data_IF_850219376110
#
_entry.id   IF_850219376110
#
_cell.length_a   1.000
_cell.length_b   1.000
_cell.length_c   1.000
_cell.angle_alpha   90.00
_cell.angle_beta   90.00
_cell.angle_gamma   90.00
#
_symmetry.space_group_name_H-M   'P 1'
#
loop_
_entity.id
_entity.type
_entity.pdbx_description
1 polymer ?
#
# COMPACT_ATOMS: atom_id res chain seq x y z
N UNK A 1 -15.19 28.78 -16.65
CA UNK A 1 -15.24 27.72 -15.63
C UNK A 1 -14.56 28.04 -14.67
N UNK A 2 -15.11 28.18 -13.86
CA UNK A 2 -14.02 28.69 -12.56
C UNK A 2 -12.89 27.30 -12.04
N UNK A 3 -11.78 27.95 -12.27
CA UNK A 3 -10.68 26.73 -12.27
C UNK A 3 -10.55 25.78 -10.69
N UNK A 4 -10.89 24.53 -10.73
CA UNK A 4 -11.14 23.17 -9.82
C UNK A 4 -10.38 23.77 -9.13
N UNK A 5 -10.89 23.73 -7.73
CA UNK A 5 -9.62 24.14 -5.97
C UNK A 5 -9.08 22.71 -6.17
N UNK A 6 -7.60 23.10 -6.43
CA UNK A 6 -7.06 21.07 -6.29
C UNK A 6 -7.14 20.55 -4.47
N UNK A 7 -7.06 19.54 -4.60
CA UNK A 7 -7.07 18.48 -3.81
C UNK A 7 -5.25 18.44 -3.35
N UNK A 8 -4.94 18.87 -2.28
CA UNK A 8 -3.78 18.83 -2.00
C UNK A 8 -3.12 18.07 -0.99
N UNK A 9 -1.62 17.40 -1.19
CA UNK A 9 -1.07 16.63 0.52
C UNK A 9 -0.41 17.82 1.13
N UNK A 10 -0.44 17.65 2.32
CA UNK A 10 -0.02 18.82 3.14
C UNK A 10 1.08 17.74 3.86
N UNK A 11 0.77 16.58 4.02
CA UNK A 11 1.95 15.85 5.11
C UNK A 11 1.58 14.25 4.33
N UNK A 12 2.64 13.10 4.90
CA UNK A 12 2.61 12.02 5.08
C UNK A 12 3.66 11.43 5.88
N UNK A 13 3.21 10.10 6.46
CA UNK A 13 3.89 9.31 6.96
C UNK A 13 3.55 7.36 7.24
N UNK A 14 4.39 6.73 7.01
CA UNK A 14 4.46 5.30 6.98
C UNK A 14 4.99 4.98 8.26
N UNK A 15 4.69 4.06 9.00
CA UNK A 15 5.38 2.94 9.64
C UNK A 15 7.04 2.10 8.77
N UNK A 16 7.80 1.90 9.64
CA UNK A 16 8.76 1.00 8.88
C UNK A 16 7.57 -0.59 8.78
N UNK A 17 7.90 -1.41 7.57
CA UNK A 17 7.23 -2.41 7.70
C UNK A 17 7.64 -3.79 8.22
N UNK A 18 6.76 -4.67 9.09
CA UNK A 18 7.20 -5.49 9.42
C UNK A 18 7.21 -7.07 8.26
N UNK A 19 8.24 -7.69 8.64
CA UNK A 19 7.56 -9.02 8.11
C UNK A 19 6.92 -10.27 8.98
N UNK A 20 6.40 -11.10 8.42
CA UNK A 20 5.34 -11.85 9.16
C UNK A 20 6.19 -12.58 10.50
N UNK A 21 5.88 -12.31 11.73
CA UNK A 21 6.01 -12.52 13.29
C UNK A 21 7.56 -12.15 13.21
N UNK A 22 7.76 -10.98 12.67
CA UNK A 22 9.15 -10.19 13.06
C UNK A 22 8.74 -9.07 13.71
N UNK A 23 9.49 -7.78 13.51
CA UNK A 23 9.87 -6.64 14.46
C UNK A 23 8.42 -6.06 15.12
N UNK A 24 7.39 -6.17 13.89
CA UNK A 24 6.05 -5.41 14.70
C UNK A 24 4.88 -6.37 14.99
N UNK A 25 5.29 -7.70 14.99
CA UNK A 25 4.02 -8.86 15.40
C UNK A 25 3.46 -8.97 16.52
N UNK A 26 3.84 -8.19 17.55
CA UNK A 26 3.20 -7.87 19.32
C UNK A 26 1.77 -6.49 18.76
N UNK A 27 2.31 -5.99 17.68
CA UNK A 27 2.05 -4.12 17.70
C UNK A 27 0.46 -4.69 16.44
N UNK A 28 -0.87 -4.44 17.12
CA UNK A 28 -2.01 -4.48 16.78
C UNK A 28 -1.83 -3.53 15.47
N UNK A 29 -2.90 -3.53 14.45
CA UNK A 29 -3.10 -3.03 13.35
C UNK A 29 -3.35 -1.43 13.53
N UNK A 30 -4.15 -1.42 14.06
CA UNK A 30 -4.63 -0.14 15.05
C UNK A 30 -4.04 0.93 15.58
N UNK A 31 -3.02 0.03 16.31
CA UNK A 31 -1.70 0.96 16.86
C UNK A 31 -1.04 1.19 15.57
N UNK A 32 -0.79 0.74 14.66
CA UNK A 32 0.05 0.95 13.84
C UNK A 32 -0.44 2.28 12.73
N UNK A 33 -1.89 2.13 12.94
CA UNK A 33 -2.59 2.80 11.82
C UNK A 33 -2.82 4.25 12.89
N UNK A 34 -2.65 4.21 14.11
CA UNK A 34 -2.47 5.41 15.32
C UNK A 34 -0.84 6.15 15.05
N UNK A 35 -0.11 5.50 14.97
CA UNK A 35 1.40 5.89 14.86
C UNK A 35 1.15 6.38 13.92
N UNK A 36 1.28 6.00 12.43
CA UNK A 36 1.12 6.41 10.92
C UNK A 36 0.12 7.75 11.06
N UNK A 37 -1.01 7.80 11.40
CA UNK A 37 -1.67 8.96 11.70
C UNK A 37 -1.20 10.20 12.47
N UNK A 38 -0.80 10.21 13.76
CA UNK A 38 -0.39 10.95 14.86
C UNK A 38 0.88 11.72 13.99
N UNK A 39 1.60 11.00 13.31
CA UNK A 39 3.08 11.42 12.47
C UNK A 39 2.29 12.11 11.49
N UNK A 40 1.53 11.94 10.78
CA UNK A 40 0.89 12.82 9.54
C UNK A 40 0.38 13.80 9.75
N UNK A 41 -0.26 13.77 10.96
CA UNK A 41 -0.93 15.46 11.56
C UNK A 41 0.18 15.77 12.30
N UNK A 42 1.27 15.68 12.61
CA UNK A 42 2.17 16.12 13.40
C UNK A 42 3.38 16.88 12.45
N UNK A 43 3.20 16.43 11.49
CA UNK A 43 3.96 16.79 9.95
C UNK A 43 3.30 17.86 9.59
N UNK A 44 2.19 17.92 9.20
CA UNK A 44 0.78 18.36 8.95
C UNK A 44 0.91 20.07 9.01
N UNK A 45 1.13 20.51 10.52
CA UNK A 45 0.80 21.61 11.19
C UNK A 45 -0.54 21.76 11.65
N UNK A 46 -1.29 21.02 11.37
CA UNK A 46 -2.90 21.27 11.03
C UNK A 46 -3.16 20.49 12.22
N UNK A 47 -4.03 21.50 12.84
CA UNK A 47 -4.93 21.37 14.22
C UNK A 47 -5.31 20.10 14.30
N UNK A 48 -5.07 19.22 15.14
CA UNK A 48 -5.75 17.79 14.67
C UNK A 48 -7.38 18.16 15.29
N UNK A 49 -7.69 19.18 15.72
CA UNK A 49 -9.43 19.76 16.23
C UNK A 49 -10.00 20.46 14.58
N UNK A 50 -9.51 20.84 13.68
CA UNK A 50 -9.61 20.68 12.36
C UNK A 50 -10.10 19.54 11.45
N UNK A 51 -9.47 18.41 11.82
CA UNK A 51 -9.65 17.01 11.37
C UNK A 51 -11.26 16.64 11.35
N UNK A 52 -11.70 17.00 10.43
CA UNK A 52 -13.20 16.32 10.25
C UNK A 52 -13.49 14.94 10.05
N UNK A 53 -12.42 14.40 9.14
CA UNK A 53 -12.83 13.11 8.14
C UNK A 53 -11.86 11.90 8.38
N UNK A 54 -11.73 10.85 8.83
CA UNK A 54 -10.42 9.90 8.48
C UNK A 54 -10.96 8.29 7.85
N UNK A 55 -10.57 8.36 6.68
CA UNK A 55 -10.51 6.54 6.09
C UNK A 55 -9.66 6.09 5.75
N UNK A 56 -9.46 4.81 6.49
CA UNK A 56 -8.36 3.81 6.81
C UNK A 56 -8.73 2.71 6.17
N UNK A 57 -7.46 2.01 5.18
CA UNK A 57 -7.48 0.86 4.84
C UNK A 57 -7.47 -0.43 6.07
N UNK A 58 -7.86 -1.53 5.67
CA UNK A 58 -8.29 -2.41 6.28
C UNK A 58 -8.73 -4.02 5.97
N UNK A 59 -8.01 -5.10 5.40
CA UNK A 59 -8.49 -6.21 5.02
C UNK A 59 -9.01 -7.14 5.53
N UNK A 60 -8.02 -7.03 7.22
CA UNK A 60 -8.50 -8.24 7.89
C UNK A 60 -8.46 -7.79 9.25
N UNK A 61 -9.93 -7.20 9.46
CA UNK A 61 -10.11 -6.64 10.58
C UNK A 61 -10.87 -7.63 11.57
N UNK A 62 -10.67 -8.89 11.24
CA UNK A 62 -11.11 -9.66 12.22
C UNK A 62 -10.49 -9.90 13.64
N UNK A 63 -11.15 -9.80 14.89
CA UNK A 63 -10.61 -9.74 15.79
C UNK A 63 -10.18 -8.15 16.39
N UNK A 64 -9.71 -7.50 15.65
CA UNK A 64 -9.40 -6.18 15.78
C UNK A 64 -10.64 -5.22 16.33
N UNK A 65 -11.82 -6.17 16.84
CA UNK A 65 -12.93 -4.78 17.55
C UNK A 65 -13.47 -4.21 16.51
N UNK A 66 -14.54 -3.27 16.84
CA UNK A 66 -15.55 -2.52 16.61
C UNK A 66 -14.26 -1.16 15.68
N UNK A 67 -15.12 -0.70 14.38
CA UNK A 67 -14.62 0.33 13.50
C UNK A 67 -13.00 0.61 13.84
N UNK A 68 -12.17 -0.50 13.09
CA UNK A 68 -10.53 0.00 13.52
C UNK A 68 -9.86 1.80 12.87
N UNK A 69 -10.35 1.70 12.20
CA UNK A 69 -10.07 3.18 11.85
C UNK A 69 -10.49 4.42 12.41
N UNK A 70 -11.77 4.39 13.59
CA UNK A 70 -11.89 5.02 14.68
C UNK A 70 -10.93 4.65 15.85
N UNK A 71 -10.97 3.48 16.11
CA UNK A 71 -9.63 3.07 17.05
C UNK A 71 -8.42 3.80 16.50
N UNK A 72 -7.72 3.97 15.06
CA UNK A 72 -7.02 4.60 14.85
C UNK A 72 -7.14 5.92 15.02
N UNK A 73 -7.94 6.59 14.84
CA UNK A 73 -8.15 7.89 15.13
C UNK A 73 -8.01 8.23 16.45
N UNK A 74 -8.91 7.80 17.50
CA UNK A 74 -8.33 7.95 18.92
C UNK A 74 -7.56 7.80 19.90
N UNK A 75 -6.39 6.77 19.41
CA UNK A 75 -5.12 6.25 19.42
C UNK A 75 -3.95 7.03 19.20
N UNK A 76 -4.30 8.03 17.98
CA UNK A 76 -3.33 8.78 17.18
C UNK A 76 -3.68 10.62 18.13
N UNK A 77 -5.37 10.33 19.35
CA UNK A 77 -5.39 11.36 19.79
C UNK A 77 -6.11 12.79 19.05
N UNK A 78 -6.68 12.08 17.98
CA UNK A 78 -7.64 13.15 17.23
C UNK A 78 -9.06 13.20 17.92
N UNK A 79 -9.60 14.62 17.86
CA UNK A 79 -10.83 14.54 18.69
C UNK A 79 -11.97 13.87 18.19
N UNK A 80 -12.90 13.40 19.21
CA UNK A 80 -14.33 12.43 19.17
C UNK A 80 -14.97 12.93 18.10
N UNK A 81 -14.83 14.11 17.57
CA UNK A 81 -16.00 14.41 16.67
C UNK A 81 -15.28 14.11 14.88
N UNK A 82 -13.96 13.83 15.11
CA UNK A 82 -13.59 12.80 13.77
C UNK A 82 -14.71 12.07 13.15
N UNK A 83 -15.07 11.72 12.18
CA UNK A 83 -15.42 10.83 11.37
C UNK A 83 -15.10 9.45 11.13
N UNK A 84 -14.76 8.60 11.36
CA UNK A 84 -13.92 7.18 10.83
C UNK A 84 -15.11 6.32 10.15
N UNK A 85 -13.55 5.69 8.71
CA UNK A 85 -14.86 4.97 8.20
C UNK A 85 -13.57 3.83 7.48
N UNK A 86 -13.88 2.72 8.07
CA UNK A 86 -12.72 1.45 7.76
C UNK A 86 -13.14 0.59 6.02
N UNK A 87 -12.15 1.07 5.14
CA UNK A 87 -12.21 0.47 4.03
C UNK A 87 -11.49 -0.60 3.10
N UNK A 88 -12.45 -1.33 2.87
CA UNK A 88 -12.19 -2.82 2.22
C UNK A 88 -12.31 -2.67 0.82
N UNK A 89 -11.24 -2.60 0.06
CA UNK A 89 -10.95 -2.97 -1.67
C UNK A 89 -9.44 -3.87 -1.66
N UNK A 90 -9.21 -4.89 -1.17
CA UNK A 90 -8.32 -5.78 -0.62
C UNK A 90 -7.08 -4.92 -1.17
N UNK A 91 -5.95 -5.46 -1.82
CA UNK A 91 -4.45 -4.35 -1.52
C UNK A 91 -4.76 -2.62 -2.15
N UNK A 92 -6.12 -2.67 -2.91
CA UNK A 92 -6.46 -1.16 -3.15
C UNK A 92 -6.63 -0.32 -1.94
N UNK A 93 -6.89 -0.96 -0.70
CA UNK A 93 -7.58 -0.40 0.36
C UNK A 93 -6.89 1.15 0.79
N UNK A 94 -6.04 1.27 0.67
CA UNK A 94 -5.07 2.06 0.91
C UNK A 94 -5.29 3.59 0.49
N UNK A 95 -4.78 3.19 -0.90
CA UNK A 95 -5.00 4.28 -2.36
C UNK A 95 -6.31 5.04 -2.34
N UNK A 96 -7.54 3.78 -2.27
CA UNK A 96 -8.69 3.95 -2.34
C UNK A 96 -9.43 4.85 -1.23
N UNK A 97 -8.70 4.71 -0.10
CA UNK A 97 -8.87 5.91 0.60
C UNK A 97 -8.31 7.55 0.72
N UNK A 98 -7.56 7.38 -0.20
CA UNK A 98 -6.91 8.85 -1.03
C UNK A 98 -8.07 9.09 -1.75
N UNK A 99 -7.90 8.24 -2.56
CA UNK A 99 -9.57 8.28 -3.79
C UNK A 99 -10.61 9.21 -3.13
N UNK A 100 -10.94 8.28 -1.98
CA UNK A 100 -12.01 8.95 -1.47
C UNK A 100 -12.02 10.13 -0.51
N UNK A 101 -10.93 10.38 -0.10
CA UNK A 101 -10.74 11.73 0.89
C UNK A 101 -10.87 12.53 -0.05
N UNK A 102 -9.98 12.70 -1.59
CA UNK A 102 -9.81 13.62 -2.77
C UNK A 102 -11.54 13.63 -3.28
N UNK A 103 -12.36 12.57 -3.69
CA UNK A 103 -13.86 12.77 -3.75
C UNK A 103 -14.49 14.23 -2.63
N UNK A 104 -14.61 13.40 -1.37
CA UNK A 104 -15.10 14.57 -0.40
C UNK A 104 -14.67 15.94 -0.62
N UNK A 105 -13.10 15.75 -0.55
CA UNK A 105 -12.48 17.20 -0.38
C UNK A 105 -13.21 17.99 -1.90
N UNK A 106 -13.63 17.67 -3.12
CA UNK A 106 -13.53 18.17 -4.10
C UNK A 106 -15.13 18.42 -4.41
N UNK A 107 -16.22 17.60 -3.41
CA UNK A 107 -17.23 17.97 -3.39
C UNK A 107 -17.76 18.30 -2.18
N UNK A 108 -16.58 19.26 -1.58
CA UNK A 108 -16.63 20.15 -0.57
C UNK A 108 -17.43 19.80 0.65
N UNK A 109 -17.69 18.75 0.90
CA UNK A 109 -18.34 17.55 2.34
C UNK A 109 -17.50 17.85 3.55
N UNK A 110 -16.17 18.23 3.05
CA UNK A 110 -15.16 18.20 4.31
C UNK A 110 -13.86 19.38 3.79
N UNK A 111 -13.50 19.25 5.17
CA UNK A 111 -11.96 20.51 4.76
C UNK A 111 -10.94 20.14 5.00
N UNK A 112 -11.00 18.95 5.89
CA UNK A 112 -9.72 17.97 6.35
C UNK A 112 -10.06 16.97 6.60
N UNK A 113 -8.91 16.04 5.25
CA UNK A 113 -9.64 14.72 5.69
C UNK A 113 -8.23 13.88 6.03
N UNK A 114 -7.71 12.92 6.86
CA UNK A 114 -7.11 12.04 7.14
C UNK A 114 -7.30 10.70 6.00
N UNK A 115 -6.37 9.93 5.03
CA UNK A 115 -6.43 9.12 4.11
C UNK A 115 -5.53 8.15 4.01
N UNK A 116 -5.19 7.05 4.26
CA UNK A 116 -4.49 5.84 4.65
C UNK A 116 -4.58 4.74 4.87
N UNK A 117 -3.81 3.48 5.66
CA UNK A 117 -4.18 2.10 5.35
C UNK A 117 -3.32 1.50 6.31
N UNK A 118 -3.98 0.33 7.49
CA UNK A 118 -3.09 0.05 8.28
C UNK A 118 -3.35 -1.93 7.85
N UNK A 119 -1.98 -2.51 8.22
CA UNK A 119 -2.58 -4.25 8.15
C UNK A 119 -1.87 -4.51 9.58
N UNK A 120 -2.13 -5.77 10.03
CA UNK A 120 -1.52 -6.40 10.58
C UNK A 120 -1.49 -7.90 10.18
N UNK A 121 -1.00 -8.35 9.22
CA UNK A 121 -0.93 -9.67 8.50
C UNK A 121 -0.72 -10.70 9.36
N UNK A 122 -0.04 -10.59 10.64
CA UNK A 122 0.70 -11.51 11.84
C UNK A 122 -0.54 -11.96 12.29
N UNK A 123 -1.46 -10.64 12.54
CA UNK A 123 -1.89 -11.10 13.49
C UNK A 123 -3.55 -11.45 13.20
N UNK A 124 -3.94 -11.54 11.89
CA UNK A 124 -4.74 -12.40 11.37
C UNK A 124 -5.42 -13.49 11.84
N UNK A 125 -6.45 -13.83 12.87
CA UNK A 125 -7.01 -14.72 13.43
C UNK A 125 -7.23 -15.91 12.20
N UNK A 126 -7.34 -17.13 13.16
CA UNK A 126 -8.08 -18.21 12.40
C UNK A 126 -9.79 -18.42 13.05
N UNK A 127 -10.44 -18.76 11.73
CA UNK A 127 -11.80 -18.41 11.64
C UNK A 127 -12.10 -19.78 12.26
N UNK A 128 -13.51 -20.15 13.02
CA UNK A 128 -14.57 -20.87 13.16
C UNK A 128 -15.59 -20.87 12.44
N UNK A 129 -15.62 -20.86 10.59
CA UNK A 129 -16.84 -20.85 10.47
C UNK A 129 -18.57 -21.04 10.98
N UNK A 130 -18.55 -22.34 11.32
CA UNK A 130 -19.20 -23.21 11.61
C UNK A 130 -19.80 -23.17 12.97
N UNK A 131 -19.26 -22.63 13.72
CA UNK A 131 -19.54 -22.36 15.31
C UNK A 131 -20.59 -21.68 15.74
N UNK A 132 -21.26 -20.93 15.45
CA UNK A 132 -21.90 -20.24 15.74
C UNK A 132 -23.42 -20.79 15.36
N UNK A 133 -23.59 -22.22 14.98
CA UNK A 133 -24.88 -23.21 14.73
C UNK A 133 -24.32 -24.21 15.36
N UNK A 134 -23.20 -24.22 16.20
CA UNK A 134 -22.98 -25.30 16.67
C UNK A 134 -21.89 -26.56 15.99
N UNK A 135 -21.02 -26.71 16.06
CA UNK A 135 -20.14 -27.83 15.37
C UNK A 135 -20.67 -29.22 14.99
N UNK A 136 -21.83 -29.41 15.56
CA UNK A 136 -22.31 -30.89 15.64
C UNK A 136 -21.60 -31.83 15.95
N UNK A 137 -21.23 -32.30 15.34
CA UNK A 137 -20.79 -33.78 15.04
C UNK A 137 -20.20 -33.87 13.99
N UNK A 138 -18.55 -34.60 14.12
CA UNK A 138 -17.52 -34.33 13.13
C UNK A 138 -16.55 -33.51 13.33
N UNK A 139 -15.58 -33.50 12.55
CA UNK A 139 -14.26 -32.47 12.81
C UNK A 139 -15.14 -31.12 12.01
N UNK A 140 -13.82 -30.26 12.25
CA UNK A 140 -14.40 -28.93 12.15
C UNK A 140 -13.14 -28.18 10.77
N UNK A 141 -12.83 -26.97 9.97
CA UNK A 141 -11.22 -26.95 9.88
C UNK A 141 -11.69 -25.23 10.49
N UNK A 142 -10.44 -24.86 10.65
CA UNK A 142 -10.09 -23.77 11.13
C UNK A 142 -9.57 -23.22 9.65
N UNK A 143 -9.85 -21.31 9.42
CA UNK A 143 -9.86 -20.73 8.17
C UNK A 143 -8.70 -19.82 8.49
N UNK A 144 -8.01 -19.79 7.94
CA UNK A 144 -7.08 -18.74 8.63
C UNK A 144 -7.24 -17.31 7.25
N UNK A 145 -7.88 -16.48 8.44
CA UNK A 145 -8.65 -15.33 7.91
C UNK A 145 -7.61 -14.52 6.61
N UNK A 146 -5.90 -14.64 6.88
CA UNK A 146 -5.29 -13.49 6.18
C UNK A 146 -5.32 -14.37 4.53
N UNK A 147 -5.21 -15.91 4.59
CA UNK A 147 -5.92 -16.48 3.12
C UNK A 147 -6.88 -16.39 2.75
N UNK A 148 -7.96 -16.45 3.71
CA UNK A 148 -9.32 -16.54 2.99
C UNK A 148 -9.64 -15.20 2.55
N UNK A 149 -9.52 -14.40 3.54
CA UNK A 149 -10.34 -12.85 3.14
C UNK A 149 -9.03 -12.00 2.30
N UNK A 150 -7.66 -12.68 2.15
CA UNK A 150 -6.72 -11.33 1.28
C UNK A 150 -5.88 -12.18 0.76
N UNK A 151 -5.66 -13.53 0.77
CA UNK A 151 -4.68 -14.18 -0.68
C UNK A 151 -5.33 -15.25 -1.79
N UNK A 152 -6.74 -15.69 -0.96
CA UNK A 152 -7.48 -16.59 -1.98
C UNK A 152 -8.01 -16.21 -2.62
N UNK A 153 -8.45 -16.70 -3.97
CA UNK A 153 -9.95 -16.04 -4.56
C UNK A 153 -10.83 -16.08 -3.69
N UNK A 154 -11.83 -15.16 -4.53
CA UNK A 154 -13.33 -15.06 -4.08
C UNK A 154 -14.11 -16.25 -4.91
N UNK A 155 -13.64 -16.25 -6.23
CA UNK A 155 -14.88 -16.91 -7.34
C UNK A 155 -14.32 -18.59 -7.45
N UNK A 156 -12.81 -18.39 -7.24
CA UNK A 156 -12.13 -20.29 -7.51
C UNK A 156 -11.58 -20.37 -6.16
N UNK A 157 -13.00 -21.37 -5.41
CA UNK A 157 -12.39 -21.11 -3.80
C UNK A 157 -10.71 -22.17 -3.96
N UNK A 158 -10.02 -21.17 -2.84
CA UNK A 158 -9.17 -21.91 -2.49
C UNK A 158 -7.75 -21.67 -3.60
N UNK A 159 -7.91 -21.14 -4.67
CA UNK A 159 -6.64 -20.22 -5.26
C UNK A 159 -6.14 -19.33 -4.85
N UNK A 160 -4.55 -20.05 -4.37
CA UNK A 160 -4.06 -18.80 -4.10
C UNK A 160 -3.54 -17.54 -5.42
N UNK A 161 -3.62 -16.24 -5.25
CA UNK A 161 -3.39 -15.08 -6.20
C UNK A 161 -2.38 -15.38 -6.85
N UNK A 162 -1.02 -15.93 -6.10
CA UNK A 162 0.50 -16.10 -6.82
C UNK A 162 -0.16 -17.79 -8.18
N UNK A 163 -1.11 -18.15 -8.07
CA UNK A 163 -1.35 -19.70 -9.12
C UNK A 163 -1.80 -18.37 -10.60
N UNK A 164 -2.28 -17.54 -10.16
CA UNK A 164 -2.97 -16.58 -11.54
C UNK A 164 -1.54 -15.98 -11.63
N UNK A 165 -0.65 -14.85 -10.83
CA UNK A 165 0.35 -14.50 -10.91
C UNK A 165 0.96 -15.58 -12.11
N UNK A 166 1.62 -16.68 -11.82
CA UNK A 166 2.40 -17.48 -12.94
C UNK A 166 1.28 -18.03 -13.88
N UNK A 167 0.42 -17.98 -14.24
CA UNK A 167 -0.45 -18.50 -15.11
C UNK A 167 0.23 -16.77 -16.42
N UNK A 168 -0.46 -16.18 -15.74
CA UNK A 168 0.18 -14.35 -16.62
C UNK A 168 1.38 -14.64 -16.80
N UNK A 169 2.47 -15.13 -16.02
CA UNK A 169 4.05 -14.80 -16.52
C UNK A 169 3.73 -16.09 -17.61
N UNK A 170 3.57 -16.73 -17.28
CA UNK A 170 3.61 -17.80 -18.48
C UNK A 170 3.14 -16.94 -20.26
N UNK A 171 1.68 -16.58 -20.42
CA UNK A 171 1.24 -16.06 -21.66
C UNK A 171 1.98 -15.27 -21.39
N UNK A 172 2.77 -14.24 -20.99
CA UNK A 172 4.39 -12.85 -21.28
C UNK A 172 5.30 -13.87 -21.19
N UNK A 173 5.35 -15.09 -21.44
CA UNK A 173 6.52 -15.73 -21.70
C UNK A 173 7.95 -15.14 -20.42
N UNK A 174 7.41 -14.31 -19.37
CA UNK A 174 8.34 -14.60 -18.48
C UNK A 174 9.39 -15.13 -17.88
N UNK A 175 10.70 -15.21 -18.11
CA UNK A 175 11.46 -15.97 -17.91
C UNK A 175 11.86 -16.03 -16.38
N UNK A 176 12.04 -17.25 -15.80
CA UNK A 176 12.32 -17.43 -14.05
C UNK A 176 13.77 -16.42 -13.94
N UNK A 177 15.03 -16.33 -14.58
CA UNK A 177 16.34 -15.29 -14.68
C UNK A 177 15.65 -13.90 -14.72
N UNK A 178 14.73 -13.33 -16.05
CA UNK A 178 14.35 -12.09 -15.50
C UNK A 178 13.42 -11.53 -14.84
N UNK A 179 12.52 -12.15 -14.03
CA UNK A 179 11.80 -11.91 -12.73
C UNK A 179 12.85 -12.14 -11.54
N UNK A 180 13.68 -13.16 -11.77
CA UNK A 180 15.25 -12.79 -9.98
C UNK A 180 15.71 -11.76 -10.67
N UNK A 181 16.24 -11.45 -11.86
CA UNK A 181 16.91 -10.07 -11.91
C UNK A 181 16.51 -8.67 -11.45
N UNK A 182 15.08 -9.09 -11.77
CA UNK A 182 13.60 -7.93 -11.12
C UNK A 182 13.68 -7.42 -9.79
N UNK A 183 13.45 -8.82 -9.01
CA UNK A 183 13.82 -9.19 -7.83
C UNK A 183 15.15 -8.34 -6.92
N UNK A 184 16.26 -8.60 -7.60
CA UNK A 184 17.46 -8.56 -7.16
C UNK A 184 17.87 -7.08 -7.16
N UNK A 185 17.18 -6.64 -8.11
CA UNK A 185 17.48 -4.82 -8.27
C UNK A 185 16.49 -4.38 -7.52
N UNK A 186 15.32 -4.62 -7.11
CA UNK A 186 14.13 -4.12 -6.61
C UNK A 186 14.98 -4.22 -4.59
N UNK A 187 15.30 -5.17 -4.04
CA UNK A 187 15.91 -6.06 -2.87
C UNK A 187 17.42 -4.72 -3.21
N UNK A 188 18.10 -4.47 -4.28
CA UNK A 188 19.46 -3.70 -3.93
C UNK A 188 18.97 -2.39 -3.95
N UNK A 189 18.02 -1.84 -4.29
CA UNK A 189 17.50 -0.79 -4.47
C UNK A 189 17.08 -0.12 -2.76
N UNK A 190 16.39 -1.30 -2.70
CA UNK A 190 15.86 -1.14 -0.98
C UNK A 190 16.54 -0.99 0.08
N UNK A 191 17.93 -1.66 -0.31
CA UNK A 191 18.93 -2.02 0.67
C UNK A 191 20.05 -0.48 0.56
N UNK A 192 20.02 0.31 -1.00
CA UNK A 192 20.64 1.51 -1.31
C UNK A 192 19.89 2.19 -0.17
N UNK A 193 18.79 2.45 -0.31
CA UNK A 193 17.69 3.87 -0.05
C UNK A 193 17.88 3.78 1.87
N UNK A 194 17.98 2.48 2.18
CA UNK A 194 17.78 2.19 3.54
C UNK A 194 19.42 3.30 4.08
N UNK A 195 20.16 2.16 3.76
CA UNK A 195 21.43 3.11 3.79
C UNK A 195 21.88 4.42 3.47
N UNK A 196 21.19 4.82 2.69
CA UNK A 196 21.47 6.50 2.04
C UNK A 196 19.95 7.16 2.75
N UNK A 197 19.55 6.26 3.89
CA UNK A 197 18.55 7.53 4.58
C UNK A 197 17.22 7.74 3.29
N UNK A 198 16.91 7.43 2.77
CA UNK A 198 15.83 7.93 1.59
C UNK A 198 14.32 7.67 1.98
N UNK A 199 14.21 6.45 3.12
CA UNK A 199 13.06 6.34 3.81
C UNK A 199 12.64 7.13 4.97
N UNK A 200 14.06 8.29 5.64
CA UNK A 200 13.55 8.86 7.04
C UNK A 200 12.81 9.54 6.53
N UNK A 201 12.47 10.76 6.11
CA UNK A 201 11.67 11.57 5.60
C UNK A 201 10.12 10.81 5.78
N UNK A 202 9.81 9.95 5.11
CA UNK A 202 8.54 8.75 5.30
C UNK A 202 8.18 8.43 6.71
N UNK A 203 9.28 7.72 7.40
CA UNK A 203 9.08 6.95 8.02
C UNK A 203 8.89 7.39 9.58
N UNK A 204 8.49 7.08 10.29
CA UNK A 204 8.48 7.32 11.80
C UNK A 204 8.23 5.99 12.49
N UNK A 205 9.15 6.14 13.11
CA UNK A 205 9.01 4.37 14.50
C UNK A 205 8.34 3.99 15.28
N UNK A 206 8.29 2.77 15.43
CA UNK A 206 6.98 2.31 15.98
C UNK A 206 8.00 1.49 17.32
N UNK A 207 7.44 2.17 18.57
CA UNK A 207 7.76 2.17 19.93
C UNK A 207 6.96 0.20 20.04
N UNK A 208 7.67 -0.84 20.01
CA UNK A 208 7.39 -2.30 20.50
C UNK A 208 7.66 -2.53 22.24
N UNK A 209 6.54 -2.53 22.82
CA UNK A 209 6.69 -3.27 24.18
C UNK A 209 7.01 -4.72 24.08
N UNK A 210 8.04 -4.75 25.13
CA UNK A 210 8.17 -6.29 25.33
C UNK A 210 8.85 -6.48 26.13
N UNK A 211 8.91 -8.14 26.80
CA UNK A 211 8.79 -8.72 28.61
C UNK A 211 10.62 -7.52 28.54
N UNK A 212 11.51 -7.53 28.07
CA UNK A 212 12.96 -6.95 28.04
C UNK A 212 13.30 -5.04 28.09
N UNK A 213 11.94 -4.73 27.58
CA UNK A 213 11.78 -2.97 27.60
C UNK A 213 11.22 -3.28 26.25
N UNK A 214 11.06 -1.37 26.00
CA UNK A 214 10.38 -0.71 24.66
C UNK A 214 11.80 -1.32 23.88
N UNK A 215 11.53 -1.53 22.47
CA UNK A 215 12.55 -1.70 21.26
C UNK A 215 11.57 -0.83 20.36
N UNK A 216 12.30 0.04 19.71
CA UNK A 216 12.26 1.07 18.63
C UNK A 216 12.05 0.71 17.16
N UNK A 217 11.21 0.44 16.33
CA UNK A 217 11.30 -0.23 15.14
C UNK A 217 11.21 1.02 14.29
N UNK A 218 12.44 1.26 13.19
CA UNK A 218 12.62 2.44 12.48
C UNK A 218 13.06 2.00 11.37
N UNK A 219 13.18 1.35 11.36
CA UNK A 219 13.57 0.53 9.57
C UNK A 219 12.86 -1.00 9.01
N UNK A 220 12.75 -0.64 7.98
CA UNK A 220 11.89 -1.94 7.16
C UNK A 220 13.03 -2.94 7.50
N UNK A 221 11.84 -4.67 7.41
CA UNK A 221 12.57 -5.30 7.96
C UNK A 221 13.39 -6.31 6.85
N UNK A 222 12.60 -6.32 5.69
CA UNK A 222 12.73 -7.33 4.91
C UNK A 222 13.96 -7.14 4.27
N UNK A 223 14.00 -6.20 3.91
CA UNK A 223 15.61 -5.51 3.32
C UNK A 223 16.71 -6.43 3.76
N UNK A 224 17.02 -6.03 5.08
CA UNK A 224 18.23 -6.44 6.13
C UNK A 224 18.12 -7.69 6.19
N UNK A 225 17.43 -8.54 5.75
CA UNK A 225 17.15 -10.24 5.48
C UNK A 225 17.66 -10.13 4.45
N UNK A 226 17.09 -9.54 3.20
CA UNK A 226 17.09 -10.40 2.13
C UNK A 226 18.74 -10.67 1.27
N UNK A 227 18.96 -11.50 0.42
CA UNK A 227 20.15 -11.91 0.42
C UNK A 227 20.36 -12.22 -1.34
N UNK A 228 20.33 -11.32 -1.85
CA UNK A 228 20.56 -11.19 -3.51
C UNK A 228 21.49 -12.39 -4.31
N UNK A 229 22.25 -12.91 -3.81
CA UNK A 229 22.58 -14.56 -4.33
C UNK A 229 21.81 -15.76 -4.00
N UNK A 230 21.03 -15.54 -2.94
CA UNK A 230 19.92 -16.49 -2.93
C UNK A 230 19.01 -16.75 -3.52
N UNK A 231 18.50 -15.55 -4.36
CA UNK A 231 17.29 -15.84 -5.40
C UNK A 231 17.24 -16.52 -5.89
N UNK A 232 18.53 -17.10 -6.86
CA UNK A 232 18.32 -17.35 -8.08
C UNK A 232 18.24 -19.19 -7.54
N UNK A 233 18.57 -19.46 -6.35
CA UNK A 233 18.38 -20.73 -5.86
C UNK A 233 17.43 -20.57 -5.02
N UNK A 234 16.50 -20.42 -4.97
CA UNK A 234 14.67 -20.24 -4.81
C UNK A 234 13.96 -21.24 -5.64
N UNK A 235 13.09 -22.18 -5.09
CA UNK A 235 12.03 -23.04 -5.70
C UNK A 235 11.33 -22.40 -5.91
N UNK A 236 10.51 -22.50 -6.86
CA UNK A 236 9.16 -22.33 -6.79
C UNK A 236 8.27 -22.82 -6.58
N UNK A 237 6.83 -21.12 -6.23
CA UNK A 237 6.26 -21.60 -4.51
C UNK A 237 4.46 -22.28 -5.32
N UNK A 238 4.30 -21.73 -6.50
CA UNK A 238 3.02 -21.63 -7.20
C UNK A 238 2.34 -22.85 -7.85
N UNK A 239 3.58 -23.15 -8.51
CA UNK A 239 3.80 -24.64 -9.55
C UNK A 239 4.85 -25.10 -9.52
N UNK A 240 5.12 -26.19 -9.58
CA UNK A 240 6.15 -27.38 -9.54
C UNK A 240 7.30 -26.89 -10.84
N UNK A 241 6.99 -26.36 -11.61
CA UNK A 241 7.91 -26.05 -13.08
C UNK A 241 7.27 -24.40 -13.28
N UNK A 242 7.03 -23.88 -11.76
CA UNK A 242 6.94 -22.37 -12.23
C UNK A 242 8.36 -21.39 -12.30
N UNK A 243 7.60 -20.08 -12.48
CA UNK A 243 8.79 -19.00 -12.42
C UNK A 243 8.84 -18.22 -10.93
N UNK A 244 7.38 -18.15 -10.62
CA UNK A 244 7.41 -17.47 -9.34
C UNK A 244 7.78 -18.21 -8.35
N UNK A 245 8.69 -17.29 -7.32
CA UNK A 245 9.32 -17.63 -5.96
C UNK A 245 8.60 -17.02 -5.06
N UNK A 246 8.98 -17.22 -3.76
CA UNK A 246 9.07 -16.29 -2.97
C UNK A 246 9.61 -15.06 -2.49
N UNK A 247 10.86 -15.10 -3.64
CA UNK A 247 11.72 -13.85 -3.58
C UNK A 247 11.18 -12.61 -4.93
N UNK A 248 10.54 -13.17 -5.72
CA UNK A 248 9.76 -12.51 -7.08
C UNK A 248 8.26 -12.44 -6.51
N UNK A 249 7.54 -12.58 -5.04
CA UNK A 249 7.00 -12.14 -4.45
C UNK A 249 6.73 -11.34 -3.49
N UNK A 250 5.51 -10.33 -2.92
CA UNK A 250 6.18 -9.56 -2.10
C UNK A 250 5.47 -10.55 -0.52
N UNK A 251 6.34 -10.44 0.34
CA UNK A 251 6.01 -10.54 1.66
C UNK A 251 5.05 -10.83 2.38
N UNK A 252 4.45 -11.66 3.38
CA UNK A 252 3.59 -11.07 4.29
C UNK A 252 3.81 -9.97 5.06
N UNK A 253 3.04 -8.41 5.62
CA UNK A 253 3.97 -8.13 6.05
C UNK A 253 2.84 -7.75 7.12
N UNK A 254 3.23 -6.45 8.01
CA UNK A 254 2.88 -5.46 8.83
C UNK A 254 3.14 -3.95 8.69
N UNK A 255 2.13 -3.16 8.75
CA UNK A 255 2.81 -1.64 8.37
C UNK A 255 1.48 -0.66 8.53
N UNK A 256 1.28 0.41 8.19
CA UNK A 256 0.70 1.22 7.95
C UNK A 256 1.36 3.06 7.41
N UNK A 257 0.34 3.17 6.63
CA UNK A 257 0.89 4.66 6.25
C UNK A 257 -0.56 5.58 6.27
N UNK A 258 0.00 6.72 6.19
CA UNK A 258 -1.52 7.84 6.49
C UNK A 258 -0.95 9.34 5.99
N UNK A 259 -1.82 10.14 5.11
CA UNK A 259 -1.67 11.72 4.39
C UNK A 259 -2.79 12.24 4.73
N UNK A 260 -2.09 13.31 4.94
CA UNK A 260 -3.54 14.59 5.84
C UNK A 260 -3.67 14.96 4.03
N UNK A 261 -4.82 15.13 3.90
CA UNK A 261 -5.37 15.77 2.45
C UNK A 261 -6.65 17.13 2.53
N UNK A 262 -6.09 18.35 2.18
CA UNK A 262 -7.10 19.69 1.97
C UNK A 262 -7.11 20.06 0.94
N UNK A 263 -8.31 21.43 0.57
CA UNK A 263 -8.31 21.74 -0.65
C UNK A 263 -7.22 23.31 -0.88
N UNK A 264 -6.34 23.63 -1.74
CA UNK A 264 -5.16 24.61 -2.40
C UNK A 264 -6.08 25.79 -1.34
N UNK A 265 -6.84 26.22 -1.62
CA UNK A 265 -7.78 27.45 -1.10
C UNK A 265 -7.56 27.35 0.07
N UNK A 266 -7.70 26.39 1.23
CA UNK A 266 -8.18 26.58 2.18
C UNK A 266 -6.66 26.13 2.83
N UNK A 267 -5.44 25.62 2.52
CA UNK A 267 -4.23 25.50 2.88
C UNK A 267 -3.58 27.22 2.79
N UNK A 268 -3.49 27.79 1.60
CA UNK A 268 -3.13 29.42 1.56
C UNK A 268 -4.05 30.07 2.23
N UNK A 269 -5.66 30.00 2.68
CA UNK A 269 -6.09 30.27 4.03
C UNK A 269 -5.10 30.75 4.85
N UNK A 270 -5.13 29.50 5.36
CA UNK A 270 -4.12 28.86 6.81
C UNK A 270 -2.62 28.95 6.66
N UNK A 271 -2.47 29.23 5.86
CA UNK A 271 -0.75 29.46 5.70
C UNK A 271 0.11 28.09 5.77
N UNK A 272 -0.79 27.14 5.72
CA UNK A 272 -0.27 25.77 5.46
C UNK A 272 0.78 25.73 4.03
N UNK A 273 1.65 24.76 3.56
CA UNK A 273 2.40 24.40 2.53
C UNK A 273 2.80 23.61 2.35
N UNK A 274 1.44 23.22 1.37
CA UNK A 274 1.07 21.72 0.16
C UNK A 274 2.52 21.18 -0.35
N UNK A 275 2.47 20.02 -0.33
CA UNK A 275 3.59 19.30 -0.73
C UNK A 275 3.09 18.71 -2.39
N UNK A 276 2.26 18.26 -2.23
CA UNK A 276 1.92 17.44 -3.82
C UNK A 276 0.42 18.40 -3.87
N UNK A 277 -0.15 18.09 -4.98
CA UNK A 277 -1.50 18.14 -5.68
C UNK A 277 -1.88 17.17 -5.80
N UNK A 278 -2.67 16.16 -5.55
CA UNK A 278 -3.66 15.12 -6.53
C UNK A 278 -4.27 15.55 -8.22
N UNK A 279 -3.78 14.89 -9.02
CA UNK A 279 -3.78 15.94 -10.57
C UNK A 279 -5.24 14.86 -11.09
N UNK A 280 -4.70 13.71 -10.90
CA UNK A 280 -6.27 12.80 -11.43
C UNK A 280 -6.03 11.11 -10.53
N UNK A 281 -6.95 10.68 -10.45
CA UNK A 281 -7.11 9.19 -9.98
C UNK A 281 -8.49 8.16 -11.05
N UNK A 282 -7.73 6.98 -11.29
CA UNK A 282 -8.44 5.83 -11.66
C UNK A 282 -8.66 4.90 -11.16
N UNK A 283 -10.08 4.37 -11.13
CA UNK A 283 -10.13 2.64 -10.96
C UNK A 283 -10.24 1.81 -12.83
N UNK A 284 -9.87 0.87 -12.60
CA UNK A 284 -9.82 -0.50 -14.09
C UNK A 284 -10.42 -1.67 -12.53
N UNK A 285 -11.16 -2.43 -13.54
CA UNK A 285 -11.48 -3.41 -13.64
C UNK A 285 -11.60 -4.69 -14.57
N UNK A 286 -11.22 -5.70 -14.54
CA UNK A 286 -11.37 -6.79 -15.80
C UNK A 286 -11.42 -8.02 -15.01
N UNK A 287 -11.16 -9.46 -16.08
CA UNK A 287 -11.31 -10.80 -15.47
C UNK A 287 -10.79 -11.01 -14.14
N UNK A 288 -11.27 -11.68 -12.88
CA UNK A 288 -10.46 -11.58 -11.72
C UNK A 288 -9.09 -12.41 -11.98
N UNK A 289 -8.99 -13.71 -12.62
CA UNK A 289 -7.99 -14.06 -13.28
C UNK A 289 -6.60 -13.29 -13.57
N UNK A 290 -7.20 -12.42 -14.42
CA UNK A 290 -6.21 -11.86 -14.97
C UNK A 290 -5.92 -10.25 -14.21
N UNK A 291 -5.56 -9.83 -12.90
CA UNK A 291 -5.51 -9.50 -11.87
C UNK A 291 -4.30 -8.64 -11.92
N UNK A 292 -3.33 -9.23 -12.01
CA UNK A 292 -1.74 -8.55 -12.78
C UNK A 292 -1.83 -7.79 -13.70
N UNK A 293 -2.69 -7.81 -14.58
CA UNK A 293 -2.23 -6.29 -15.77
C UNK A 293 -3.75 -5.39 -15.62
N UNK A 294 -4.31 -5.61 -14.83
CA UNK A 294 -4.89 -4.31 -13.95
C UNK A 294 -4.59 -3.08 -13.82
N UNK A 295 -3.38 -3.17 -13.13
CA UNK A 295 -2.34 -1.58 -13.33
C UNK A 295 -2.40 -0.90 -14.58
N UNK A 296 -2.24 -1.60 -15.77
CA UNK A 296 -2.03 -1.37 -16.81
C UNK A 296 -3.14 -0.73 -17.68
N UNK A 297 -4.56 -1.17 -17.31
CA UNK A 297 -5.67 -0.17 -17.49
C UNK A 297 -5.96 0.89 -16.88
N UNK A 298 -5.92 0.94 -15.23
CA UNK A 298 -5.90 1.97 -14.35
C UNK A 298 -4.58 3.17 -14.34
N UNK A 299 -3.63 2.84 -15.10
CA UNK A 299 -2.74 3.83 -15.44
C UNK A 299 -2.96 4.64 -16.73
N UNK A 300 -3.47 3.84 -17.55
CA UNK A 300 -4.08 4.53 -18.50
C UNK A 300 -5.32 5.58 -18.77
N UNK A 301 -5.84 5.24 -17.68
CA UNK A 301 -7.23 5.82 -17.65
C UNK A 301 -7.10 7.33 -16.73
N UNK A 302 -6.17 6.98 -16.15
CA UNK A 302 -5.12 7.90 -14.53
C UNK A 302 -5.07 8.84 -15.46
N UNK A 303 -3.65 8.64 -16.59
CA UNK A 303 -2.96 9.49 -17.49
C UNK A 303 -3.71 10.38 -18.21
N UNK A 304 -4.78 9.51 -18.94
CA UNK A 304 -5.91 10.43 -19.87
C UNK A 304 -6.67 11.44 -18.96
N UNK A 305 -6.91 11.04 -17.61
CA UNK A 305 -7.36 12.32 -17.23
C UNK A 305 -7.08 13.34 -16.64
N UNK A 306 -5.62 12.95 -16.21
CA UNK A 306 -4.41 14.05 -16.32
C UNK A 306 -4.12 15.00 -17.30
N UNK A 307 -4.39 14.26 -18.29
CA UNK A 307 -3.42 15.14 -20.00
C UNK A 307 -2.64 14.96 -20.03
N UNK A 308 -1.67 13.54 -18.97
CA UNK A 308 -0.21 13.20 -19.49
C UNK A 308 -0.05 11.99 -20.60
N UNK A 309 0.90 11.95 -20.83
CA UNK A 309 1.61 10.81 -21.41
C UNK A 309 2.15 9.66 -20.60
N UNK A 310 2.72 8.93 -20.96
CA UNK A 310 4.23 8.14 -20.11
C UNK A 310 5.41 8.96 -20.15
N UNK A 311 5.54 9.50 -21.02
CA UNK A 311 6.95 10.72 -21.16
C UNK A 311 7.00 11.88 -20.03
N UNK A 312 5.82 11.98 -19.97
CA UNK A 312 5.38 13.37 -18.84
C UNK A 312 5.63 12.98 -16.93
N UNK A 313 5.66 11.46 -17.38
CA UNK A 313 5.51 11.24 -15.83
C UNK A 313 6.95 11.35 -15.36
N UNK A 314 7.81 11.18 -14.41
CA UNK A 314 8.67 11.67 -14.05
C UNK A 314 9.27 10.02 -13.29
N UNK A 315 8.39 9.59 -12.43
CA UNK A 315 8.78 8.34 -11.49
C UNK A 315 7.55 8.18 -11.41
N UNK A 316 7.30 6.53 -11.11
CA UNK A 316 6.60 5.20 -11.24
C UNK A 316 6.28 4.66 -9.81
N UNK A 317 5.40 4.47 -8.81
CA UNK A 317 5.46 3.62 -8.21
C UNK A 317 4.36 2.49 -8.74
N UNK A 318 4.74 1.26 -8.71
CA UNK A 318 3.79 -0.11 -8.91
C UNK A 318 4.10 -0.89 -8.20
N UNK A 319 3.11 -1.13 -7.23
CA UNK A 319 3.04 -2.37 -6.34
C UNK A 319 3.52 -3.70 -6.78
N UNK A 320 4.41 -4.17 -5.94
CA UNK A 320 5.00 -5.38 -6.76
C UNK A 320 4.54 -6.60 -6.03
N UNK A 321 3.02 -6.82 -6.22
CA UNK A 321 2.43 -8.06 -4.88
C UNK A 321 3.06 -9.08 -6.08
N UNK A 322 3.55 -9.65 -7.07
CA UNK A 322 4.88 -10.17 -7.37
C UNK A 322 5.87 -9.05 -8.37
N UNK A 323 6.99 -9.64 -8.62
CA UNK A 323 7.73 -8.91 -9.76
C UNK A 323 6.94 -8.77 -10.54
N UNK A 324 6.06 -10.03 -11.64
CA UNK A 324 6.10 -9.80 -13.08
C UNK A 324 4.48 -8.39 -12.98
N UNK A 325 4.28 -7.83 -11.82
CA UNK A 325 3.13 -7.11 -11.76
C UNK A 325 4.09 -6.06 -12.50
N UNK A 326 4.90 -5.42 -12.05
CA UNK A 326 5.55 -4.27 -12.50
C UNK A 326 5.72 -4.47 -14.12
N UNK A 327 6.81 -5.63 -14.23
CA UNK A 327 7.26 -5.94 -15.28
C UNK A 327 6.46 -6.13 -16.46
N UNK A 328 4.70 -6.36 -16.22
CA UNK A 328 3.71 -6.14 -17.17
C UNK A 328 3.71 -4.63 -17.54
N UNK A 329 3.85 -3.82 -16.52
CA UNK A 329 3.49 -2.43 -16.55
C UNK A 329 4.68 -1.62 -17.38
N UNK A 330 5.94 -2.16 -17.15
CA UNK A 330 7.00 -1.87 -18.00
C UNK A 330 7.01 -2.64 -19.46
N UNK A 331 6.44 -3.57 -19.48
CA UNK A 331 5.95 -3.98 -20.93
C UNK A 331 5.25 -3.38 -21.89
N UNK A 332 4.18 -3.21 -21.80
CA UNK A 332 2.89 -2.51 -22.13
C UNK A 332 2.42 -0.85 -22.35
N UNK A 333 3.11 -0.70 -21.14
CA UNK A 333 3.48 1.06 -20.93
C UNK A 333 4.78 0.92 -21.36
N UNK A 334 5.49 0.88 -21.71
CA UNK A 334 6.88 0.99 -21.95
C UNK A 334 7.78 1.89 -21.19
N UNK A 335 7.23 1.73 -19.87
CA UNK A 335 7.83 2.31 -18.61
C UNK A 335 9.52 2.15 -18.67
N UNK A 336 10.26 2.79 -18.59
CA UNK A 336 11.65 2.70 -18.50
C UNK A 336 11.93 2.02 -16.97
N UNK A 337 12.76 1.16 -16.76
CA UNK A 337 13.03 0.37 -15.09
C UNK A 337 13.50 1.19 -14.05
N UNK A 338 14.56 2.35 -14.51
CA UNK A 338 15.04 3.70 -13.72
C UNK A 338 13.97 4.43 -13.79
N UNK A 339 12.96 4.67 -14.11
CA UNK A 339 11.60 5.26 -13.36
C UNK A 339 10.99 4.60 -12.47
N UNK A 340 10.66 3.11 -12.52
CA UNK A 340 9.84 2.49 -12.04
C UNK A 340 10.37 2.08 -10.20
N UNK A 341 9.52 2.23 -8.98
CA UNK A 341 10.03 1.65 -8.29
C UNK A 341 11.97 1.98 -7.52
N UNK A 342 12.10 3.36 -7.47
CA UNK A 342 13.56 4.25 -7.17
C UNK A 342 14.14 3.45 -6.58
N UNK A 343 13.09 3.29 -5.33
CA UNK A 343 13.59 2.67 -4.12
C UNK A 343 13.23 1.37 -3.51
N UNK A 344 13.40 0.64 -4.58
CA UNK A 344 12.73 -0.68 -4.23
C UNK A 344 11.02 -1.06 -3.84
N UNK A 345 10.58 -2.07 -4.23
CA UNK A 345 8.89 -2.04 -4.17
C UNK A 345 8.62 -3.13 -3.43
N UNK A 346 7.38 -3.78 -3.42
CA UNK A 346 7.41 -4.46 -1.94
C UNK A 346 7.83 -6.15 -2.02
N UNK A 347 8.08 -6.57 -3.01
CA UNK A 347 9.37 -7.94 -2.92
C UNK A 347 10.51 -7.67 -2.08
N UNK A 348 10.66 -6.75 -2.16
CA UNK A 348 11.66 -5.97 -1.06
C UNK A 348 11.23 -5.68 0.33
N UNK A 349 10.12 -4.65 0.29
CA UNK A 349 9.88 -4.22 1.27
C UNK A 349 8.57 -4.44 2.35
N UNK A 350 7.63 -5.52 1.38
CA UNK A 350 6.53 -6.67 2.08
C UNK A 350 5.23 -5.51 1.58
N UNK A 351 4.28 -6.08 1.65
CA UNK A 351 2.92 -5.33 1.37
C UNK A 351 1.93 -6.28 2.34
N UNK A 352 1.63 -4.95 3.20
CA UNK A 352 0.86 -4.86 4.18
C UNK A 352 -0.10 -4.69 3.48
N UNK A 353 -1.96 -5.48 3.25
CA UNK A 353 -2.42 -5.75 1.91
C UNK A 353 -3.47 -4.17 1.94
N UNK A 354 -3.92 -3.86 3.15
CA UNK A 354 -4.52 -2.50 3.56
C UNK A 354 -3.80 -1.26 3.48
N UNK A 355 -2.69 -1.32 3.75
CA UNK A 355 -2.03 0.17 3.77
C UNK A 355 -0.94 -0.25 2.68
N UNK A 356 -0.77 -0.89 1.91
CA UNK A 356 0.20 -0.53 0.60
C UNK A 356 0.12 0.52 -0.33
N UNK A 357 -1.44 0.77 -0.53
CA UNK A 357 -1.93 1.96 -1.58
C UNK A 357 -1.64 3.26 -1.01
N UNK A 358 -1.39 3.56 0.55
CA UNK A 358 -1.07 4.64 0.79
C UNK A 358 0.63 4.95 1.11
N UNK A 359 0.95 3.74 1.32
CA UNK A 359 2.39 3.40 1.49
C UNK A 359 3.11 3.91 0.04
N UNK A 360 3.00 3.13 -0.42
CA UNK A 360 3.46 3.32 -2.33
C UNK A 360 3.11 5.17 -2.89
N UNK A 361 2.03 6.18 -2.73
CA UNK A 361 1.74 7.38 -2.34
C UNK A 361 2.86 7.94 -1.30
N UNK A 362 3.14 7.47 -0.40
CA UNK A 362 3.75 8.04 0.14
C UNK A 362 5.30 8.12 0.02
N UNK A 363 5.79 6.86 -0.69
CA UNK A 363 7.37 6.26 -1.23
C UNK A 363 7.31 7.65 -2.12
N UNK A 364 6.36 7.65 -3.25
CA UNK A 364 6.40 8.30 -4.29
C UNK A 364 6.49 9.97 -4.12
N UNK A 365 5.44 10.56 -3.31
CA UNK A 365 6.18 11.75 -2.99
C UNK A 365 7.26 11.66 -2.25
N UNK A 366 7.73 10.90 -1.77
CA UNK A 366 9.24 11.26 -0.84
C UNK A 366 10.13 11.15 -2.01
N UNK A 367 10.50 9.88 -3.18
CA UNK A 367 10.89 9.91 -4.08
C UNK A 367 10.90 11.09 -4.82
N UNK A 368 10.30 11.63 -5.43
CA UNK A 368 9.99 12.70 -6.28
C UNK A 368 10.45 14.14 -5.55
N UNK A 369 11.06 14.49 -4.01
CA UNK A 369 11.28 15.35 -3.41
C UNK A 369 12.42 14.80 -3.46
N UNK A 370 13.39 13.91 -3.25
CA UNK A 370 14.63 13.73 -3.25
C UNK A 370 15.32 13.79 -4.42
N UNK A 371 14.80 12.76 -5.62
CA UNK A 371 15.36 12.74 -6.87
C UNK A 371 15.29 14.43 -7.49
N UNK A 372 14.13 15.38 -7.29
CA UNK A 372 14.10 16.88 -7.80
C UNK A 372 12.98 17.21 -8.57
N UNK A 373 12.38 15.90 -8.78
CA UNK A 373 11.55 15.03 -10.13
C UNK A 373 9.95 16.19 -9.35
N UNK A 374 9.23 15.77 -10.34
CA UNK A 374 8.05 16.45 -10.23
C UNK A 374 6.54 15.98 -10.08
N UNK A 375 6.67 14.83 -11.04
CA UNK A 375 5.17 13.92 -11.68
C UNK A 375 5.33 12.59 -11.43
N UNK A 376 4.54 12.38 -10.74
CA UNK A 376 4.56 11.03 -10.02
C UNK A 376 2.98 10.41 -10.43
N UNK A 377 3.51 8.79 -10.66
CA UNK A 377 2.04 8.07 -10.60
C UNK A 377 2.16 6.77 -10.16
N UNK A 378 1.59 6.63 -9.09
CA UNK A 378 1.27 5.05 -8.49
C UNK A 378 0.11 4.16 -8.44
N UNK A 379 0.03 3.12 -8.89
CA UNK A 379 -0.52 2.10 -9.36
C UNK A 379 -0.68 0.68 -8.33
N UNK A 380 -1.56 0.01 -8.05
CA UNK A 380 -1.69 -1.19 -7.73
C UNK A 380 -2.32 -1.78 -7.95
N UNK A 381 -2.30 -3.67 -8.05
CA UNK A 381 -3.04 -4.78 -8.64
C UNK A 381 -3.90 -4.84 -7.51
N UNK A 382 -5.47 -5.45 -7.73
CA UNK A 382 -6.17 -5.70 -6.50
C UNK A 382 -6.80 -6.98 -6.85
N UNK A 383 -6.81 -8.38 -5.80
CA UNK A 383 -7.35 -9.39 -6.05
C UNK A 383 -9.17 -9.30 -6.28
N UNK A 384 -9.22 -10.02 -7.48
CA UNK A 384 -10.61 -9.76 -7.80
C UNK A 384 -10.62 -9.19 -9.23
N UNK A 385 -9.50 -8.79 -9.75
CA UNK A 385 -9.47 -8.37 -11.38
C UNK A 385 -9.65 -6.62 -11.49
N UNK A 386 -8.89 -6.24 -10.31
CA UNK A 386 -9.15 -4.56 -10.24
C UNK A 386 -7.81 -4.14 -9.87
N UNK A 387 -7.67 -2.89 -10.14
CA UNK A 387 -6.75 -1.92 -9.88
C UNK A 387 -6.85 -0.60 -9.58
N UNK A 388 -6.01 0.24 -9.14
CA UNK A 388 -6.15 1.80 -8.74
C UNK A 388 -5.10 2.39 -8.99
N UNK A 389 -5.09 4.12 -9.44
CA UNK A 389 -3.97 4.55 -9.66
C UNK A 389 -4.13 6.09 -9.38
N UNK A 390 -3.44 6.93 -9.31
CA UNK A 390 -2.99 8.43 -8.95
C UNK A 390 -1.91 8.91 -9.45
N UNK A 391 -2.18 10.08 -10.08
CA UNK A 391 -1.06 10.86 -10.44
C UNK A 391 -1.30 11.88 -9.87
N UNK A 392 0.04 12.74 -9.16
CA UNK A 392 0.72 13.44 -8.28
C UNK A 392 1.55 14.11 -9.10
N UNK A 393 1.85 16.00 -8.76
CA UNK A 393 2.67 16.73 -8.70
C UNK A 393 3.13 17.54 -7.88
N UNK A 394 4.32 17.74 -7.59
CA UNK A 394 4.75 18.43 -6.38
C UNK A 394 4.54 19.86 -6.86
N UNK A 395 4.83 20.61 -5.35
CA UNK A 395 4.14 22.02 -5.54
C UNK A 395 5.48 22.59 -5.11
#
# INVERSE_FOLDING_TARGET
>A
MSQADPVVILSYARTPMGGMQGALADVAATDLGATAVRAAVERSGVDGAMIERIYMGCVLPAGLGQAPARQAAIKAGLPKSVQATTVNKVCGSGMQTVIMGSEALAAGSVDYVIAGGMESMTNAPYLLKKHRSGARIGHDTAYDHMFLDGLEDAYEARRAMGTFAQETANEYQLTREAQDAYAIESLRRAQSAIADGAFKQEIVAVTVATRKGDVIVDTDEQPGKGMPDKIPTLKPAFAKDGTITAATSSSISDGAAALVLTRQSLADANGQKPIARIVAHAAHAQEPSAFTTAPVGAINKCLEKAGWTIGDVDLFEVNEAFACVAMFAMHDLGIPHDKINVHGGATALGHPIGASGARIITTLVAALQRHGKNRGLASLCIGGGEATAIAIELI
#
